data_IF_480433276806
#
_entry.id   IF_480433276806
#
_cell.length_a   1.000
_cell.length_b   1.000
_cell.length_c   1.000
_cell.angle_alpha   90.00
_cell.angle_beta   90.00
_cell.angle_gamma   90.00
#
_symmetry.space_group_name_H-M   'P 1'
#
loop_
_entity.id
_entity.type
_entity.pdbx_description
1 polymer ?
#
# COMPACT_ATOMS: atom_id res chain seq x y z
N UNK A 1 -30.25 72.63 -45.46
CA UNK A 1 -30.72 70.95 -45.33
C UNK A 1 -30.28 69.67 -45.41
N UNK A 2 -30.53 69.11 -44.35
CA UNK A 2 -29.38 68.31 -43.07
C UNK A 2 -29.16 66.80 -43.83
N UNK A 3 -28.20 66.56 -43.97
CA UNK A 3 -27.77 65.17 -44.25
C UNK A 3 -27.91 64.32 -43.55
N UNK A 4 -28.68 63.22 -43.84
CA UNK A 4 -29.29 61.85 -42.64
C UNK A 4 -27.98 61.49 -42.31
N UNK A 5 -27.40 60.96 -41.45
CA UNK A 5 -26.26 59.70 -40.97
C UNK A 5 -27.82 58.54 -40.46
N UNK A 6 -27.43 57.18 -41.44
CA UNK A 6 -27.91 55.73 -41.29
C UNK A 6 -26.92 55.32 -39.98
N UNK A 7 -27.16 55.60 -38.39
CA UNK A 7 -26.44 54.39 -38.05
C UNK A 7 -26.97 52.85 -37.74
N UNK A 8 -26.06 52.20 -37.95
CA UNK A 8 -26.67 50.22 -38.43
C UNK A 8 -25.85 49.97 -36.97
N UNK A 9 -27.06 49.52 -36.02
CA UNK A 9 -26.82 48.92 -35.15
C UNK A 9 -26.60 47.10 -35.28
N UNK A 10 -25.69 46.99 -34.75
CA UNK A 10 -25.25 45.33 -34.82
C UNK A 10 -25.63 44.56 -33.62
N UNK A 11 -26.29 44.04 -33.52
CA UNK A 11 -26.70 43.03 -32.63
C UNK A 11 -26.34 42.30 -32.21
N UNK A 12 -25.06 41.79 -31.28
CA UNK A 12 -24.43 41.26 -31.04
C UNK A 12 -25.40 39.56 -29.97
N UNK A 13 -25.57 38.91 -30.80
CA UNK A 13 -25.90 37.85 -29.49
C UNK A 13 -24.98 36.04 -29.11
N UNK A 14 -25.26 37.03 -27.81
CA UNK A 14 -24.18 36.26 -26.86
C UNK A 14 -24.48 34.77 -27.14
N UNK A 15 -24.19 34.10 -27.71
CA UNK A 15 -24.63 32.47 -27.68
C UNK A 15 -23.69 31.90 -26.24
N UNK A 16 -24.62 31.35 -25.38
CA UNK A 16 -23.77 30.59 -23.93
C UNK A 16 -24.21 29.46 -24.70
N UNK A 17 -22.59 28.81 -24.85
CA UNK A 17 -22.16 27.36 -24.93
C UNK A 17 -22.41 26.68 -23.20
N UNK A 18 -23.78 26.03 -23.32
CA UNK A 18 -23.77 25.25 -21.90
C UNK A 18 -23.51 24.14 -22.42
N UNK A 19 -21.99 23.82 -22.01
CA UNK A 19 -21.50 22.83 -22.33
C UNK A 19 -22.07 21.75 -21.55
N UNK A 20 -22.60 20.18 -21.94
CA UNK A 20 -22.78 19.37 -20.87
C UNK A 20 -22.30 19.01 -19.94
N UNK A 21 -22.51 18.78 -18.56
CA UNK A 21 -22.18 17.96 -17.70
C UNK A 21 -21.12 16.99 -18.03
N UNK A 22 -20.24 16.84 -17.63
CA UNK A 22 -19.25 15.38 -17.90
C UNK A 22 -19.67 14.61 -17.17
N UNK A 23 -20.24 13.42 -17.48
CA UNK A 23 -20.74 12.24 -16.82
C UNK A 23 -19.41 12.27 -15.93
N UNK A 24 -18.97 12.17 -15.12
CA UNK A 24 -17.88 11.41 -14.21
C UNK A 24 -18.06 10.00 -14.33
N UNK A 25 -17.63 9.15 -14.35
CA UNK A 25 -17.78 7.60 -14.15
C UNK A 25 -17.89 7.59 -12.84
N UNK A 26 -19.00 6.96 -12.56
CA UNK A 26 -19.18 6.20 -10.54
C UNK A 26 -17.27 6.02 -10.64
N UNK A 27 -16.44 6.30 -9.71
CA UNK A 27 -15.51 5.41 -9.41
C UNK A 27 -15.55 4.02 -8.16
N UNK A 28 -16.63 4.10 -8.10
CA UNK A 28 -16.93 2.25 -7.29
C UNK A 28 -17.87 1.35 -8.41
N UNK A 29 -16.99 0.51 -8.14
CA UNK A 29 -17.02 -0.77 -9.09
C UNK A 29 -17.20 -2.06 -8.38
N UNK A 30 -18.81 -2.01 -7.95
CA UNK A 30 -19.02 -3.04 -7.41
C UNK A 30 -20.23 -4.24 -8.57
N UNK A 31 -20.52 -5.55 -8.41
CA UNK A 31 -21.29 -6.11 -9.12
C UNK A 31 -23.15 -5.72 -8.65
N UNK A 32 -23.80 -5.63 -9.77
CA UNK A 32 -25.57 -5.04 -9.16
C UNK A 32 -26.12 -5.97 -8.41
N UNK A 33 -26.77 -5.28 -7.62
CA UNK A 33 -27.59 -6.39 -6.42
C UNK A 33 -27.08 -6.31 -5.29
N UNK A 34 -25.69 -6.17 -4.94
CA UNK A 34 -24.67 -6.11 -3.85
C UNK A 34 -25.22 -5.12 -2.95
N UNK A 35 -24.78 -5.32 -1.54
CA UNK A 35 -25.07 -4.27 -0.27
C UNK A 35 -24.34 -3.18 -0.97
N UNK A 36 -24.78 -1.87 -0.48
CA UNK A 36 -23.96 -0.69 -0.38
C UNK A 36 -22.79 -0.92 0.50
N UNK A 37 -21.48 -0.59 -0.31
CA UNK A 37 -20.15 -0.83 0.44
C UNK A 37 -20.10 0.63 1.16
N UNK A 38 -19.77 0.28 2.50
CA UNK A 38 -19.47 1.61 3.69
C UNK A 38 -18.33 2.49 3.06
N UNK A 39 -18.93 3.71 3.18
CA UNK A 39 -18.01 5.08 3.11
C UNK A 39 -16.83 4.99 3.92
N UNK A 40 -15.95 5.73 3.75
CA UNK A 40 -14.71 5.99 4.68
C UNK A 40 -13.88 6.76 4.11
N UNK A 41 -12.72 7.29 4.83
CA UNK A 41 -11.43 7.90 4.91
C UNK A 41 -10.53 7.68 3.46
N UNK A 42 -10.51 6.67 2.94
CA UNK A 42 -10.16 5.94 1.70
C UNK A 42 -10.58 6.49 0.69
N UNK A 43 -9.88 7.42 0.03
CA UNK A 43 -10.51 7.44 -1.62
C UNK A 43 -10.54 6.46 -2.85
N UNK A 44 -8.93 6.21 -2.71
CA UNK A 44 -8.73 4.54 -3.18
C UNK A 44 -8.78 3.24 -2.96
N UNK A 45 -9.21 2.26 -3.30
CA UNK A 45 -9.46 0.70 -2.39
C UNK A 45 -9.83 -0.01 -3.31
N UNK A 46 -9.66 -1.51 -3.08
CA UNK A 46 -10.09 -2.65 -3.54
C UNK A 46 -10.20 -3.90 -2.76
N UNK A 47 -11.19 -4.75 -3.01
CA UNK A 47 -11.34 -6.12 -2.22
C UNK A 47 -11.03 -6.70 -3.23
N UNK A 48 -10.52 -8.00 -3.04
CA UNK A 48 -10.19 -8.90 -3.96
C UNK A 48 -10.00 -10.36 -3.17
N UNK A 49 -10.11 -11.44 -3.63
CA UNK A 49 -9.87 -12.92 -3.28
C UNK A 49 -8.28 -13.06 -3.47
N UNK A 50 -7.86 -13.67 -2.31
CA UNK A 50 -6.58 -14.09 -2.56
C UNK A 50 -6.06 -15.32 -2.86
N UNK A 51 -7.28 -16.16 -3.08
CA UNK A 51 -6.91 -17.47 -3.58
C UNK A 51 -7.34 -17.67 -5.10
N UNK A 52 -8.63 -17.52 -5.31
CA UNK A 52 -8.53 -16.93 -6.84
C UNK A 52 -8.39 -15.89 -7.75
N UNK A 53 -7.69 -14.79 -6.93
CA UNK A 53 -7.57 -13.52 -7.46
C UNK A 53 -8.98 -12.70 -8.28
N UNK A 54 -10.28 -12.99 -8.05
CA UNK A 54 -11.18 -12.15 -8.40
C UNK A 54 -11.46 -11.06 -7.55
N UNK A 55 -11.81 -10.20 -8.09
CA UNK A 55 -11.90 -8.79 -7.57
C UNK A 55 -13.43 -8.50 -7.28
N UNK A 56 -13.80 -8.50 -5.72
CA UNK A 56 -14.75 -8.37 -5.50
C UNK A 56 -15.58 -6.95 -5.75
N UNK A 57 -14.70 -5.68 -5.61
CA UNK A 57 -15.32 -4.49 -5.61
C UNK A 57 -14.11 -3.74 -5.64
N UNK A 58 -14.11 -2.23 -5.88
CA UNK A 58 -13.22 -1.48 -5.96
C UNK A 58 -13.57 -0.07 -6.09
N UNK A 59 -12.62 0.76 -5.93
CA UNK A 59 -12.83 2.59 -6.10
C UNK A 59 -11.64 3.15 -6.08
N UNK A 60 -11.28 3.57 -7.83
CA UNK A 60 -10.43 4.09 -8.14
C UNK A 60 -8.87 3.10 -8.07
N UNK A 61 -9.41 1.96 -8.27
CA UNK A 61 -8.69 0.50 -7.91
C UNK A 61 -7.18 0.72 -8.66
N UNK A 62 -7.14 1.36 -9.86
CA UNK A 62 -6.34 2.18 -10.86
C UNK A 62 -5.58 2.95 -10.94
N UNK A 63 -5.95 4.08 -9.86
CA UNK A 63 -5.89 5.19 -9.61
C UNK A 63 -4.45 5.62 -9.19
N UNK A 64 -2.70 6.05 -9.61
CA UNK A 64 -1.56 6.06 -9.20
C UNK A 64 -1.31 6.77 -8.03
N UNK A 65 -0.87 6.66 -6.78
CA UNK A 65 -0.68 7.36 -5.79
C UNK A 65 0.97 6.85 -5.01
N UNK A 66 1.15 8.00 -4.21
CA UNK A 66 2.39 7.27 -3.55
C UNK A 66 2.13 5.66 -2.40
N UNK A 67 3.25 5.20 -2.02
CA UNK A 67 2.75 3.98 -1.46
C UNK A 67 2.99 4.16 -0.25
N UNK A 68 4.08 4.89 0.42
CA UNK A 68 4.33 4.80 1.57
C UNK A 68 5.30 3.28 2.22
N UNK A 69 5.51 3.39 3.15
CA UNK A 69 5.62 2.14 3.92
C UNK A 69 5.11 0.95 3.89
N UNK A 70 3.50 0.96 2.68
CA UNK A 70 3.16 0.06 2.16
C UNK A 70 4.30 -0.84 1.01
N UNK A 71 4.92 -0.05 0.37
CA UNK A 71 6.17 -1.10 -0.64
C UNK A 71 6.83 -1.75 0.48
N UNK A 72 7.04 -1.52 1.36
CA UNK A 72 8.06 -2.82 1.98
C UNK A 72 7.55 -4.12 2.19
N UNK A 73 6.25 -4.13 1.75
CA UNK A 73 5.96 -5.66 1.30
C UNK A 73 6.50 -5.86 0.09
N UNK A 74 6.64 -5.03 -0.86
CA UNK A 74 7.35 -5.68 -1.84
C UNK A 74 9.05 -5.58 -1.72
N UNK A 75 9.57 -5.00 -0.56
CA UNK A 75 10.90 -5.13 -0.04
C UNK A 75 11.01 -6.31 0.21
N UNK A 76 10.05 -7.01 0.97
CA UNK A 76 10.60 -7.78 2.23
C UNK A 76 10.06 -9.24 0.91
N UNK A 77 8.80 -8.99 -0.15
CA UNK A 77 9.24 -10.22 -1.02
C UNK A 77 10.10 -9.93 -2.14
N UNK A 78 10.75 -9.36 -2.10
CA UNK A 78 12.33 -9.68 -3.33
C UNK A 78 13.16 -9.50 -2.18
N UNK A 79 13.43 -9.56 -1.42
CA UNK A 79 14.56 -9.64 -0.20
C UNK A 79 14.27 -11.18 0.16
N UNK A 80 13.21 -11.84 0.48
CA UNK A 80 12.32 -13.46 0.12
C UNK A 80 13.31 -13.84 -1.38
N UNK A 81 13.19 -13.35 -1.93
CA UNK A 81 13.62 -14.43 -3.28
C UNK A 81 14.68 -14.09 -3.46
N UNK A 82 15.55 -13.30 -3.00
CA UNK A 82 17.05 -13.05 -3.13
C UNK A 82 17.97 -13.87 -2.57
N UNK A 83 17.30 -13.55 -1.37
CA UNK A 83 18.68 -14.42 0.24
C UNK A 83 18.70 -15.94 0.00
N UNK A 84 19.58 -16.16 0.28
CA UNK A 84 19.52 -17.80 0.44
C UNK A 84 19.26 -18.39 1.10
N UNK A 85 18.77 -17.83 2.39
CA UNK A 85 17.81 -17.99 3.83
C UNK A 85 18.04 -17.01 4.58
N UNK A 86 17.24 -17.44 5.57
CA UNK A 86 16.77 -16.23 6.79
C UNK A 86 17.54 -15.86 7.69
N UNK A 87 19.17 -16.78 7.73
CA UNK A 87 20.02 -16.62 9.22
C UNK A 87 21.23 -16.07 8.04
N UNK A 88 21.24 -15.38 6.65
CA UNK A 88 21.87 -14.48 6.20
C UNK A 88 22.25 -13.17 6.93
N UNK A 89 23.80 -12.94 7.27
CA UNK A 89 23.52 -12.02 7.96
C UNK A 89 24.67 -10.77 6.95
N UNK A 90 24.10 -9.80 7.80
CA UNK A 90 24.91 -8.36 7.33
C UNK A 90 25.12 -7.61 8.36
N UNK A 91 26.17 -6.80 8.39
CA UNK A 91 27.04 -5.55 9.46
C UNK A 91 25.63 -4.98 8.94
N UNK A 92 25.70 -3.53 9.97
CA UNK A 92 24.66 -2.81 10.12
C UNK A 92 25.69 -1.44 9.69
N UNK A 93 25.67 -0.51 9.55
CA UNK A 93 26.45 0.52 8.93
C UNK A 93 25.71 2.01 9.20
N UNK A 94 26.70 3.04 9.00
CA UNK A 94 26.49 4.33 9.33
C UNK A 94 25.06 4.95 8.43
N UNK A 95 25.58 4.72 7.44
CA UNK A 95 24.77 4.44 6.41
C UNK A 95 23.23 4.15 6.39
N UNK A 96 23.19 3.06 6.82
CA UNK A 96 21.70 2.32 7.50
C UNK A 96 21.00 3.71 8.07
N UNK A 97 21.51 3.97 9.02
CA UNK A 97 20.91 5.12 9.97
C UNK A 97 20.66 6.47 9.88
N UNK A 98 21.38 6.38 8.86
CA UNK A 98 21.17 8.13 8.18
C UNK A 98 19.47 8.03 7.22
N UNK A 99 18.85 7.63 7.93
CA UNK A 99 16.96 7.98 7.16
C UNK A 99 16.20 8.86 7.98
N UNK A 100 15.21 9.33 7.79
CA UNK A 100 14.47 9.15 8.24
C UNK A 100 13.50 8.07 9.20
N UNK A 101 13.25 8.42 10.54
CA UNK A 101 12.61 7.32 11.60
C UNK A 101 10.95 7.35 10.97
N UNK A 102 10.00 6.29 11.10
CA UNK A 102 10.21 5.45 12.08
C UNK A 102 11.66 4.45 11.77
N UNK A 103 12.18 3.89 13.14
CA UNK A 103 13.87 3.23 12.73
C UNK A 103 13.55 1.86 14.06
N UNK A 104 13.89 0.89 13.92
CA UNK A 104 14.42 -0.14 14.94
C UNK A 104 15.21 0.06 15.63
N UNK A 105 16.27 1.13 15.30
CA UNK A 105 17.51 1.04 16.17
C UNK A 105 18.89 0.18 15.56
N UNK A 106 19.14 -0.07 14.45
CA UNK A 106 19.89 -0.42 14.04
C UNK A 106 21.77 0.35 14.10
N UNK A 107 22.43 -0.52 14.71
CA UNK A 107 23.82 -0.02 15.44
C UNK A 107 24.42 -0.53 14.49
N UNK A 108 25.46 0.41 13.91
CA UNK A 108 26.23 0.72 12.90
C UNK A 108 27.91 -0.75 13.98
N UNK A 109 28.25 -1.67 12.95
CA UNK A 109 29.16 -2.61 13.46
C UNK A 109 28.25 -3.51 13.64
N UNK A 110 27.31 -3.87 14.64
CA UNK A 110 26.04 -4.83 14.73
C UNK A 110 25.78 -5.95 13.96
N UNK A 111 25.89 -7.04 14.02
CA UNK A 111 25.43 -8.40 12.76
C UNK A 111 23.91 -8.27 13.17
N UNK A 112 22.91 -8.74 11.95
CA UNK A 112 21.79 -8.58 11.99
C UNK A 112 21.54 -9.86 10.99
N UNK A 113 20.51 -10.92 11.02
CA UNK A 113 20.11 -11.83 10.12
C UNK A 113 18.90 -11.05 9.33
N UNK A 114 18.75 -11.68 8.30
CA UNK A 114 17.95 -11.12 7.52
C UNK A 114 16.44 -11.63 7.99
N UNK A 115 16.04 -12.43 8.57
CA UNK A 115 14.71 -12.54 9.77
C UNK A 115 14.37 -11.45 10.13
N UNK A 116 15.76 -11.27 11.83
CA UNK A 116 15.39 -9.97 12.34
C UNK A 116 15.21 -8.59 11.23
N UNK A 117 15.80 -8.19 10.49
CA UNK A 117 15.23 -7.24 9.24
C UNK A 117 14.44 -7.47 8.55
N UNK A 118 13.54 -8.39 8.51
CA UNK A 118 12.03 -8.85 7.78
C UNK A 118 11.06 -8.51 9.17
N UNK A 119 11.21 -8.67 10.05
CA UNK A 119 10.75 -8.79 11.75
C UNK A 119 10.65 -7.03 12.00
N UNK A 120 11.78 -6.21 11.52
CA UNK A 120 11.65 -4.84 11.45
C UNK A 120 11.44 -4.18 10.78
N UNK A 121 11.11 -4.78 9.42
CA UNK A 121 10.42 -3.66 8.49
C UNK A 121 9.31 -4.18 8.45
N UNK A 122 9.06 -5.08 8.73
CA UNK A 122 7.38 -5.68 8.88
C UNK A 122 6.51 -5.18 10.16
N UNK A 123 6.71 -5.35 11.31
CA UNK A 123 5.97 -5.04 12.91
C UNK A 123 6.28 -3.44 12.97
N UNK A 124 7.47 -2.86 12.56
CA UNK A 124 7.92 -1.63 13.10
C UNK A 124 8.07 -0.80 12.03
N UNK A 125 8.01 -0.79 10.88
CA UNK A 125 8.35 -0.02 9.59
C UNK A 125 9.64 0.44 9.69
N UNK A 126 11.02 0.05 9.94
CA UNK A 126 12.26 0.47 10.23
C UNK A 126 12.63 0.80 9.20
N UNK A 127 13.15 2.18 8.50
CA UNK A 127 13.13 2.55 7.56
C UNK A 127 14.97 2.46 7.62
N UNK A 128 15.67 2.23 8.72
CA UNK A 128 17.13 1.83 8.62
C UNK A 128 17.03 0.53 8.72
N UNK A 129 16.00 -0.62 8.68
CA UNK A 129 16.25 -1.84 8.70
C UNK A 129 15.80 -2.03 7.08
N UNK A 130 15.03 -1.45 6.98
CA UNK A 130 14.92 -1.55 5.35
C UNK A 130 16.40 -1.20 4.37
N UNK A 131 16.75 -0.29 5.00
CA UNK A 131 17.82 -0.01 4.13
C UNK A 131 19.03 -0.89 4.15
N UNK A 132 19.37 -1.59 5.31
CA UNK A 132 20.32 -2.80 5.79
C UNK A 132 19.81 -3.87 5.12
N UNK A 133 18.87 -3.95 4.76
CA UNK A 133 17.59 -5.44 4.31
C UNK A 133 17.74 -5.29 2.36
N UNK A 134 18.40 -4.03 2.09
CA UNK A 134 18.53 -3.36 0.77
C UNK A 134 20.03 -3.84 0.66
N UNK A 135 20.82 -3.64 1.38
CA UNK A 135 22.36 -4.00 1.32
C UNK A 135 22.24 -5.26 0.73
N UNK A 136 21.53 -6.06 1.68
CA UNK A 136 21.34 -7.64 1.37
C UNK A 136 21.24 -8.17 0.03
N UNK A 137 20.63 -7.20 -0.71
CA UNK A 137 19.92 -7.56 -1.90
C UNK A 137 21.49 -7.01 -3.11
N UNK A 138 22.42 -6.20 -3.04
CA UNK A 138 22.98 -5.89 -3.39
C UNK A 138 23.30 -3.98 -3.43
N UNK A 139 22.61 -3.67 -2.72
CA UNK A 139 23.14 -2.12 -2.22
C UNK A 139 21.40 -1.44 -2.46
N UNK A 140 21.18 0.17 -2.30
CA UNK A 140 20.37 0.54 -2.47
C UNK A 140 19.64 0.81 -3.75
N UNK A 141 20.48 1.17 -4.77
CA UNK A 141 20.01 1.64 -6.32
C UNK A 141 19.77 0.12 -6.80
N UNK A 142 20.25 -1.49 -6.41
CA UNK A 142 20.18 -2.29 -6.96
C UNK A 142 18.59 -3.30 -6.32
N UNK A 143 18.78 -2.59 -4.75
CA UNK A 143 17.63 -3.19 -4.45
C UNK A 143 15.91 -2.83 -5.06
N UNK A 144 15.93 -1.18 -5.46
CA UNK A 144 15.52 -0.28 -5.86
C UNK A 144 15.17 -1.42 -7.38
N UNK A 145 15.78 -1.56 -8.31
CA UNK A 145 16.13 -1.89 -9.70
C UNK A 145 15.21 -3.39 -9.54
N UNK A 146 15.49 -4.34 -8.29
CA UNK A 146 15.23 -5.42 -8.38
C UNK A 146 14.07 -5.60 -7.76
N UNK A 147 13.09 -4.56 -7.09
CA UNK A 147 11.67 -4.49 -6.53
C UNK A 147 11.07 -4.12 -7.48
N UNK A 148 11.47 -3.30 -8.60
CA UNK A 148 10.75 -2.97 -9.72
C UNK A 148 10.41 -3.48 -10.39
N UNK A 149 12.04 -4.55 -10.98
CA UNK A 149 11.44 -5.94 -11.88
C UNK A 149 10.80 -6.91 -10.91
N UNK A 150 10.70 -7.12 -9.64
CA UNK A 150 9.70 -7.75 -9.21
C UNK A 150 7.91 -7.54 -9.19
N UNK A 151 8.13 -6.54 -8.99
CA UNK A 151 6.53 -5.44 -9.05
C UNK A 151 6.06 -6.07 -10.42
N UNK A 152 7.29 -6.12 -11.63
CA UNK A 152 6.55 -6.46 -13.34
C UNK A 152 6.59 -7.62 -13.54
N UNK A 153 7.24 -8.56 -12.76
CA UNK A 153 7.63 -10.20 -12.83
C UNK A 153 5.95 -10.51 -12.17
N UNK A 154 5.53 -9.70 -11.32
CA UNK A 154 4.22 -10.44 -10.87
C UNK A 154 3.32 -9.85 -10.85
N UNK A 155 2.96 -9.05 -11.80
CA UNK A 155 1.83 -8.35 -12.87
C UNK A 155 1.46 -7.05 -12.05
N UNK A 156 2.16 -6.57 -11.03
CA UNK A 156 2.01 -5.04 -10.34
C UNK A 156 2.64 -4.42 -11.46
N UNK A 157 2.51 -3.42 -12.19
CA UNK A 157 2.59 -2.75 -13.81
C UNK A 157 2.63 -1.62 -13.61
N UNK A 158 1.50 -1.32 -12.31
CA UNK A 158 1.87 -0.34 -12.53
C UNK A 158 1.96 0.68 -11.12
N UNK A 159 3.48 0.24 -10.65
CA UNK A 159 4.17 0.50 -9.58
C UNK A 159 5.12 0.93 -9.96
N UNK A 160 6.17 2.00 -9.55
CA UNK A 160 7.18 2.31 -9.05
C UNK A 160 7.79 2.31 -8.15
N UNK A 161 8.92 1.76 -7.03
CA UNK A 161 8.93 2.09 -6.10
C UNK A 161 10.32 3.01 -6.45
N UNK A 162 10.58 4.09 -5.61
CA UNK A 162 11.95 5.69 -5.57
C UNK A 162 12.64 4.89 -4.59
N UNK A 163 12.27 4.23 -3.26
CA UNK A 163 13.46 3.93 -2.25
C UNK A 163 12.80 2.79 -2.12
N UNK A 164 13.66 1.98 -1.45
CA UNK A 164 13.36 0.54 -0.45
C UNK A 164 11.93 0.29 0.60
N UNK A 165 12.50 1.76 1.39
CA UNK A 165 11.38 1.68 2.36
C UNK A 165 9.93 2.68 1.93
N UNK A 166 9.61 3.21 1.38
CA UNK A 166 8.69 3.69 0.42
C UNK A 166 8.57 5.28 0.84
N UNK A 167 9.68 6.08 1.84
CA UNK A 167 10.41 7.35 1.96
C UNK A 167 9.93 7.94 0.58
N UNK A 168 10.16 9.32 0.69
CA UNK A 168 10.34 9.84 -1.14
C UNK A 168 12.00 9.87 -1.12
N UNK A 169 12.50 9.85 -2.16
CA UNK A 169 13.61 9.76 -2.79
C UNK A 169 14.16 10.52 -3.94
N UNK A 170 15.16 10.16 -4.51
CA UNK A 170 15.71 11.32 -5.67
C UNK A 170 14.52 11.27 -6.89
N UNK A 171 14.35 10.40 -7.00
CA UNK A 171 13.14 9.82 -8.43
C UNK A 171 11.83 10.44 -7.94
N UNK A 172 12.08 11.09 -6.50
CA UNK A 172 10.38 11.41 -6.21
C UNK A 172 9.99 10.55 -5.33
N UNK A 173 8.20 10.11 -4.93
CA UNK A 173 7.56 9.83 -3.78
C UNK A 173 6.91 8.13 -4.22
N UNK A 174 7.54 7.77 -6.04
CA UNK A 174 7.16 7.00 -6.36
C UNK A 174 5.87 6.53 -6.55
N UNK A 175 5.34 5.58 -7.05
CA UNK A 175 3.98 5.26 -7.28
C UNK A 175 2.93 3.91 -7.02
N UNK A 176 2.02 3.34 -6.63
CA UNK A 176 1.26 2.08 -6.90
C UNK A 176 0.16 2.31 -6.92
N UNK A 177 -0.59 1.30 -7.22
CA UNK A 177 -2.19 1.70 -6.92
C UNK A 177 -2.78 0.25 -6.10
N UNK A 178 -3.99 0.61 -5.63
CA UNK A 178 -4.64 -0.29 -5.14
C UNK A 178 -4.76 -1.24 -5.47
N UNK A 179 -4.95 -1.90 -6.67
CA UNK A 179 -4.63 -2.89 -7.29
C UNK A 179 -3.46 -4.15 -7.01
N UNK A 180 -1.97 -3.16 -7.58
CA UNK A 180 -1.04 -3.77 -7.39
C UNK A 180 -0.24 -3.70 -6.03
N UNK A 181 -1.24 -3.37 -5.26
CA UNK A 181 -0.81 -3.28 -3.62
C UNK A 181 -1.22 -4.73 -2.89
N UNK A 182 -2.78 -4.80 -3.52
CA UNK A 182 -3.13 -6.26 -3.36
C UNK A 182 -2.71 -7.61 -3.70
N UNK A 183 -1.78 -7.20 -5.74
CA UNK A 183 -1.35 -8.38 -6.18
C UNK A 183 0.18 -8.39 -5.69
N UNK A 184 0.72 -7.28 -5.02
CA UNK A 184 2.27 -7.33 -4.10
C UNK A 184 1.86 -8.24 -2.72
N UNK A 185 0.78 -7.73 -2.25
CA UNK A 185 0.34 -8.64 -0.98
C UNK A 185 0.15 -9.99 -1.01
N UNK A 186 -0.96 -10.12 -1.89
CA UNK A 186 -1.26 -11.98 -2.34
C UNK A 186 -0.07 -12.51 -2.80
N UNK A 187 1.13 -12.13 -3.44
CA UNK A 187 2.15 -12.69 -3.90
C UNK A 187 3.41 -13.08 -2.23
N UNK A 188 3.23 -11.97 -1.63
CA UNK A 188 3.59 -11.54 -0.54
C UNK A 188 3.53 -13.09 0.15
N UNK A 189 1.94 -12.99 0.77
CA UNK A 189 1.34 -13.99 1.78
C UNK A 189 1.72 -15.39 0.77
N UNK A 190 2.09 -15.64 -0.26
CA UNK A 190 2.09 -17.02 -0.67
C UNK A 190 3.42 -17.55 -0.14
N UNK A 191 4.72 -16.69 0.41
CA UNK A 191 5.50 -16.82 1.28
C UNK A 191 5.36 -17.05 2.44
N UNK A 192 5.72 -18.36 3.06
CA UNK A 192 4.98 -19.03 4.94
C UNK A 192 6.10 -17.86 5.50
N UNK A 193 7.42 -17.47 5.26
CA UNK A 193 7.75 -16.76 6.42
C UNK A 193 7.45 -15.45 6.29
N UNK A 194 6.57 -15.00 4.89
CA UNK A 194 6.11 -13.69 5.26
C UNK A 194 5.05 -13.44 5.28
N UNK A 195 4.07 -14.56 5.44
CA UNK A 195 2.62 -14.72 6.37
C UNK A 195 3.00 -15.21 7.97
N UNK A 196 3.91 -15.54 8.84
CA UNK A 196 4.60 -15.59 9.72
C UNK A 196 4.90 -14.47 10.03
N UNK A 197 5.89 -14.05 9.83
CA UNK A 197 6.10 -12.86 9.95
C UNK A 197 5.11 -11.13 10.11
N UNK A 198 4.32 -11.12 9.25
CA UNK A 198 3.14 -10.16 9.20
C UNK A 198 1.96 -10.61 10.52
N UNK A 199 2.35 -11.78 10.58
CA UNK A 199 0.75 -12.20 11.92
C UNK A 199 1.83 -11.98 13.09
N UNK A 200 2.84 -11.75 13.23
CA UNK A 200 2.92 -11.92 15.10
C UNK A 200 3.21 -10.76 15.54
N UNK A 201 2.55 -11.02 16.63
CA UNK A 201 2.47 -9.66 17.89
C UNK A 201 3.32 -8.68 17.80
N UNK A 202 4.67 -9.86 17.75
CA UNK A 202 6.02 -9.05 18.75
C UNK A 202 7.48 -10.17 18.37
N UNK A 203 8.60 -9.25 18.29
CA UNK A 203 9.50 -9.91 17.76
C UNK A 203 10.66 -9.17 19.04
N UNK A 204 11.35 -9.72 19.20
CA UNK A 204 12.70 -9.50 19.73
C UNK A 204 14.17 -9.26 18.66
N UNK A 205 14.69 -7.94 18.63
CA UNK A 205 15.46 -6.76 17.69
C UNK A 205 16.81 -6.56 18.60
N UNK A 206 18.19 -7.10 18.10
CA UNK A 206 19.34 -6.52 18.50
C UNK A 206 19.66 -5.17 18.63
N UNK A 207 19.41 -4.61 19.70
CA UNK A 207 19.33 -2.79 19.72
C UNK A 207 20.59 -2.73 20.69
N UNK A 208 21.13 -1.53 20.53
CA UNK A 208 22.28 -0.96 21.50
C UNK A 208 22.67 -1.49 22.98
N UNK A 209 21.04 -1.44 23.93
CA UNK A 209 21.29 -2.16 24.74
C UNK A 209 21.41 -3.61 25.19
N UNK A 210 21.25 -4.31 24.07
CA UNK A 210 21.28 -5.44 23.93
C UNK A 210 19.75 -5.95 23.53
N UNK A 211 18.88 -6.81 23.56
CA UNK A 211 17.75 -7.49 22.59
C UNK A 211 16.65 -6.61 23.13
N UNK A 212 16.23 -6.11 22.55
CA UNK A 212 14.79 -5.37 22.46
C UNK A 212 13.73 -5.90 21.99
N UNK A 213 12.40 -5.62 22.62
CA UNK A 213 11.11 -5.82 21.65
C UNK A 213 10.66 -5.46 20.63
N UNK A 214 10.46 -5.51 19.35
CA UNK A 214 9.87 -4.79 18.60
C UNK A 214 8.30 -5.39 18.42
N UNK A 215 7.09 -4.29 18.57
CA UNK A 215 5.25 -4.89 18.48
C UNK A 215 5.19 -4.33 16.77
N UNK A 216 4.16 -5.71 16.34
CA UNK A 216 3.44 -5.08 15.07
C UNK A 216 2.66 -3.93 15.58
N UNK A 217 2.91 -3.18 14.42
CA UNK A 217 1.88 -1.52 14.67
C UNK A 217 0.34 -1.62 14.22
N UNK A 218 0.23 -3.13 13.53
CA UNK A 218 -0.85 -3.45 12.48
C UNK A 218 -1.81 -3.90 13.69
N UNK A 219 -2.67 -2.33 14.26
CA UNK A 219 -3.87 -2.99 15.01
C UNK A 219 -4.86 -3.64 14.21
N UNK A 220 -4.82 -3.87 13.21
CA UNK A 220 -6.38 -4.91 12.13
C UNK A 220 -5.82 -5.98 13.44
N UNK A 221 -4.66 -7.05 13.74
CA UNK A 221 -4.78 -7.97 13.82
C UNK A 221 -5.34 -8.29 15.82
N UNK A 222 -5.30 -7.12 16.20
CA UNK A 222 -5.95 -7.12 17.32
C UNK A 222 -7.62 -6.74 17.40
N UNK A 223 -8.05 -6.02 16.34
CA UNK A 223 -9.59 -5.67 15.82
C UNK A 223 -10.31 -6.27 15.18
N UNK A 224 -9.89 -7.09 14.29
CA UNK A 224 -10.61 -7.41 13.32
C UNK A 224 -10.55 -9.08 13.42
N UNK A 225 -11.21 -10.13 13.95
CA UNK A 225 -11.07 -11.63 14.03
C UNK A 225 -10.65 -11.92 12.59
N UNK A 226 -9.80 -12.96 12.47
CA UNK A 226 -9.23 -13.43 11.54
C UNK A 226 -8.17 -12.99 10.67
N UNK A 227 -7.52 -11.30 11.23
CA UNK A 227 -6.79 -11.18 10.19
C UNK A 227 -5.54 -11.56 10.44
N UNK A 228 -4.92 -12.03 9.03
CA UNK A 228 -3.58 -12.62 8.98
C UNK A 228 -2.49 -12.28 8.49
N UNK A 229 -2.45 -10.96 8.20
CA UNK A 229 -1.80 -9.79 8.36
C UNK A 229 -2.28 -8.37 7.78
N UNK A 230 -0.73 -7.63 7.58
CA UNK A 230 -0.95 -6.27 6.89
C UNK A 230 0.12 -5.42 6.84
N UNK A 231 0.17 -4.04 6.22
CA UNK A 231 0.89 -3.39 6.29
C UNK A 231 1.01 -1.97 6.22
N UNK A 232 0.93 -0.71 7.26
CA UNK A 232 0.34 0.70 7.29
C UNK A 232 1.36 1.40 6.72
N UNK A 233 1.00 2.34 5.82
CA UNK A 233 2.34 3.44 5.65
C UNK A 233 1.67 4.87 5.90
N UNK A 234 2.74 5.60 5.77
CA UNK A 234 2.23 7.62 5.93
C UNK A 234 3.33 8.27 5.52
N UNK A 235 2.95 8.99 4.37
CA UNK A 235 3.95 10.30 4.01
C UNK A 235 2.70 11.66 4.05
N UNK A 236 3.53 12.78 3.56
CA UNK A 236 3.27 14.12 3.70
C UNK A 236 2.44 13.63 1.99
N UNK A 237 2.94 13.22 1.09
CA UNK A 237 2.76 13.21 -0.45
C UNK A 237 1.55 11.63 -0.24
N UNK A 238 1.94 10.82 0.68
CA UNK A 238 0.86 9.19 0.38
C UNK A 238 -0.43 9.73 1.10
N UNK A 239 -0.19 10.60 1.77
CA UNK A 239 -0.88 10.35 2.78
C UNK A 239 -1.50 9.11 3.93
N UNK A 240 -2.54 8.26 4.42
CA UNK A 240 -2.46 7.40 5.07
C UNK A 240 -2.69 6.27 3.47
N UNK A 241 -1.72 4.92 3.88
CA UNK A 241 -2.11 3.93 2.92
C UNK A 241 -1.72 2.60 3.73
N UNK A 242 -2.65 1.58 3.49
CA UNK A 242 -2.43 0.38 4.00
C UNK A 242 -2.85 -0.37 3.09
N UNK A 243 -2.32 -2.16 3.73
CA UNK A 243 -2.88 -3.26 2.59
C UNK A 243 -2.97 -4.25 3.73
N UNK A 244 -3.62 -5.30 3.70
CA UNK A 244 -3.96 -6.48 4.82
C UNK A 244 -5.15 -7.44 4.10
N UNK A 245 -4.79 -8.06 4.58
CA UNK A 245 -6.09 -9.40 4.32
C UNK A 245 -6.17 -10.04 5.95
N UNK A 246 -7.55 -10.88 5.20
CA UNK A 246 -7.82 -11.47 6.47
C UNK A 246 -8.71 -12.89 5.95
N UNK A 247 -8.60 -14.49 7.06
CA UNK A 247 -9.16 -15.25 6.86
C UNK A 247 -10.61 -15.59 7.41
N UNK A 248 -11.70 -15.66 7.04
CA UNK A 248 -12.94 -16.36 7.31
C UNK A 248 -13.22 -18.22 6.66
N UNK A 249 -12.89 -18.78 7.84
CA UNK A 249 -13.50 -20.42 7.14
C UNK A 249 -12.83 -20.84 5.84
N UNK A 250 -11.39 -20.27 5.62
CA UNK A 250 -10.97 -21.05 4.17
C UNK A 250 -11.06 -19.95 3.07
N UNK A 251 -11.85 -18.64 3.36
CA UNK A 251 -12.15 -17.26 2.24
C UNK A 251 -11.02 -16.76 2.61
N UNK A 252 -10.03 -16.21 1.58
CA UNK A 252 -9.22 -15.30 2.06
C UNK A 252 -9.31 -14.02 1.35
N UNK A 253 -9.49 -12.87 2.31
CA UNK A 253 -9.64 -11.23 1.42
C UNK A 253 -8.66 -10.78 1.70
N UNK A 254 -7.94 -10.17 0.68
CA UNK A 254 -7.15 -8.77 0.75
C UNK A 254 -7.82 -7.64 0.35
N UNK A 255 -7.83 -6.78 0.89
CA UNK A 255 -7.58 -5.24 0.44
C UNK A 255 -6.30 -4.10 0.39
N UNK A 256 -6.83 -3.08 -0.63
CA UNK A 256 -6.01 -2.41 -0.16
C UNK A 256 -6.48 -0.83 -0.32
N UNK A 257 -5.77 -0.29 0.50
CA UNK A 257 -6.56 1.66 0.58
C UNK A 257 -5.44 2.31 0.55
N UNK A 258 -5.32 3.42 -0.20
CA UNK A 258 -4.41 4.81 -0.32
C UNK A 258 -5.09 5.95 -0.29
N UNK A 259 -4.70 6.71 -0.55
CA UNK A 259 -4.49 8.51 -0.34
C UNK A 259 -5.31 9.29 0.52
N UNK A 260 -5.63 8.37 1.68
CA UNK A 260 -6.66 8.79 2.66
C UNK A 260 -6.27 9.77 3.83
N UNK A 261 -6.90 10.80 4.43
CA UNK A 261 -6.77 11.05 6.14
C UNK A 261 -8.38 10.88 6.98
N UNK A 262 -7.84 11.00 8.33
CA UNK A 262 -8.86 10.77 8.77
C UNK A 262 -9.52 12.04 9.45
N UNK A 263 -10.39 12.46 9.45
CA UNK A 263 -11.05 13.79 10.11
C UNK A 263 -11.28 13.11 11.47
N UNK A 264 -11.63 14.38 12.18
CA UNK A 264 -11.64 14.39 13.71
C UNK A 264 -13.73 14.19 13.44
N UNK A 265 -13.69 13.02 14.22
CA UNK A 265 -15.67 11.89 14.58
C UNK A 265 -15.85 11.49 13.41
N UNK A 266 -14.79 11.67 11.86
CA UNK A 266 -15.24 9.86 11.48
C UNK A 266 -14.36 8.80 11.36
N UNK A 267 -14.84 8.25 10.56
CA UNK A 267 -14.29 6.86 10.43
C UNK A 267 -12.75 6.86 10.83
N UNK A 268 -12.26 5.75 11.24
CA UNK A 268 -10.76 5.88 10.69
C UNK A 268 -10.38 4.53 10.12
N UNK A 269 -9.31 4.47 9.32
CA UNK A 269 -8.30 3.17 8.87
C UNK A 269 -9.13 2.17 8.91
N UNK A 270 -8.87 1.56 10.07
CA UNK A 270 -9.44 0.71 11.13
C UNK A 270 -10.90 0.08 10.58
N UNK A 271 -11.70 1.39 10.71
CA UNK A 271 -12.81 1.19 10.34
C UNK A 271 -13.14 0.88 9.29
N UNK A 272 -12.93 1.48 7.99
CA UNK A 272 -13.05 1.46 6.77
C UNK A 272 -12.08 -0.38 6.02
N UNK A 273 -11.08 -0.61 6.91
CA UNK A 273 -10.79 -1.85 6.51
C UNK A 273 -11.35 -3.09 7.23
N UNK A 274 -12.09 -2.86 8.34
CA UNK A 274 -13.25 -3.68 8.78
C UNK A 274 -14.78 -3.96 7.51
N UNK A 275 -14.74 -2.73 7.19
CA UNK A 275 -15.71 -2.21 7.18
C UNK A 275 -16.00 -2.98 5.32
N UNK A 276 -14.71 -3.14 4.52
CA UNK A 276 -14.43 -3.71 3.77
C UNK A 276 -14.39 -5.02 3.76
N UNK A 277 -13.25 -5.85 4.36
CA UNK A 277 -13.74 -6.98 4.61
C UNK A 277 -14.83 -7.56 5.03
N UNK A 278 -15.58 -6.98 5.90
CA UNK A 278 -17.08 -7.61 6.24
C UNK A 278 -18.02 -7.21 5.23
N UNK A 279 -17.76 -6.76 4.68
CA UNK A 279 -18.47 -6.53 3.21
C UNK A 279 -18.14 -7.64 2.02
N UNK A 280 -16.44 -7.32 1.96
CA UNK A 280 -16.57 -8.85 1.16
C UNK A 280 -16.97 -10.01 1.84
N UNK A 281 -16.66 -10.55 3.22
CA UNK A 281 -17.05 -11.86 3.67
C UNK A 281 -18.85 -11.67 3.61
N UNK A 282 -19.32 -10.79 3.15
CA UNK A 282 -20.89 -11.11 3.45
C UNK A 282 -21.27 -11.22 1.79
N UNK A 283 -20.36 -11.09 0.82
CA UNK A 283 -20.43 -11.66 -0.75
C UNK A 283 -21.17 -13.03 -0.59
N UNK A 284 -21.65 -13.43 -1.99
CA UNK A 284 -21.04 -14.61 -2.48
C UNK A 284 -20.22 -15.29 -3.21
N UNK A 285 -19.18 -15.92 -2.78
CA UNK A 285 -18.12 -16.23 -3.37
C UNK A 285 -18.38 -16.04 -5.50
N UNK A 286 -19.08 -16.55 -5.71
CA UNK A 286 -19.47 -16.12 -7.26
C UNK A 286 -19.45 -14.51 -7.41
N UNK A 287 -19.57 -13.70 -6.73
CA UNK A 287 -19.40 -12.55 -6.92
C UNK A 287 -17.90 -12.09 -7.76
N UNK A 288 -17.85 -11.21 -8.70
CA UNK A 288 -16.52 -10.68 -9.25
C UNK A 288 -17.06 -9.67 -10.40
N UNK A 289 -16.09 -8.76 -9.90
CA UNK A 289 -15.96 -7.23 -11.13
C UNK A 289 -14.76 -7.47 -12.03
N UNK A 290 -13.93 -8.54 -11.49
CA UNK A 290 -12.35 -8.40 -12.46
C UNK A 290 -11.54 -9.17 -11.76
N UNK A 291 -10.31 -10.03 -12.56
CA UNK A 291 -9.32 -10.31 -11.95
C UNK A 291 -8.28 -9.71 -11.49
N UNK A 292 -7.52 -9.76 -10.53
CA UNK A 292 -6.10 -9.53 -10.11
C UNK A 292 -5.12 -9.21 -11.27
#
# INVERSE_FOLDING_TARGET
MGRFVTAVMAALTLVFLVAPPMAAADPDIQSAGTMPIPAGPAPAWIVADMDSGQILAGRDMDLRHPPASTIKTLLALTALGELPSLDATVVGTVADTQVECNCVGIVPGHVYTARQLLDAVLLASGNDAANALADMIGGYDAAVAKMNAKAASIGAVDTHAATPSGLDGAGGSGWTTPRDLAIIFRAAMANPYFAQITAQPAATFPGKNGNEQIVNENQLLQRYPGTIGGKTGFTDAAKKTYVAAADRGGHRLVIAMMYGMVHEGGPTYWDQASALLDWGFAQDRSVSVGSL
#
